data_IF_484867797120
#
_entry.id   IF_484867797120
#
_cell.length_a   1.000
_cell.length_b   1.000
_cell.length_c   1.000
_cell.angle_alpha   90.00
_cell.angle_beta   90.00
_cell.angle_gamma   90.00
#
_symmetry.space_group_name_H-M   'P 1'
#
loop_
_entity.id
_entity.type
_entity.pdbx_description
1 polymer ?
#
# COMPACT_ATOMS: atom_id res chain seq x y z
N UNK A 1 11.08 24.99 -11.67
CA UNK A 1 10.21 23.89 -11.84
C UNK A 1 8.81 24.25 -10.57
N UNK A 2 7.54 24.29 -10.52
CA UNK A 2 6.90 24.31 -9.27
C UNK A 2 6.46 22.72 -9.17
N UNK A 3 6.88 21.82 -8.54
CA UNK A 3 6.52 20.23 -8.44
C UNK A 3 4.86 20.90 -7.93
N UNK A 4 4.08 20.31 -8.79
CA UNK A 4 2.03 20.02 -8.15
C UNK A 4 1.94 19.50 -7.27
N UNK A 5 1.46 19.77 -6.45
CA UNK A 5 0.45 18.81 -5.18
C UNK A 5 0.49 17.93 -5.50
N UNK A 6 0.62 16.76 -5.09
CA UNK A 6 1.15 15.21 -4.73
C UNK A 6 0.26 15.30 -3.49
N UNK A 7 -0.85 14.19 -3.59
CA UNK A 7 -1.10 13.44 -2.31
C UNK A 7 -1.38 12.08 -2.50
N UNK A 8 -1.01 11.32 -1.58
CA UNK A 8 -0.81 10.00 -0.81
C UNK A 8 -2.29 9.25 -0.66
N UNK A 9 -2.36 8.32 -0.86
CA UNK A 9 -3.69 7.59 -0.68
C UNK A 9 -3.60 6.02 -0.09
N UNK A 10 -3.32 5.93 1.12
CA UNK A 10 -2.30 4.65 1.62
C UNK A 10 -3.58 4.27 2.58
N UNK A 11 -3.18 2.84 2.56
CA UNK A 11 -4.00 1.37 3.61
C UNK A 11 -2.80 0.19 3.63
N UNK A 12 -2.88 0.10 4.90
CA UNK A 12 -2.37 -1.04 5.32
C UNK A 12 -3.26 -2.54 5.61
N UNK A 13 -2.93 -3.39 5.56
CA UNK A 13 -3.66 -4.52 6.22
C UNK A 13 -2.41 -5.49 7.25
N UNK A 14 -2.31 -5.69 8.44
CA UNK A 14 -2.11 -6.65 9.14
C UNK A 14 -1.87 -8.32 9.15
N UNK A 15 -3.03 -8.34 8.25
CA UNK A 15 -3.51 -9.66 8.66
C UNK A 15 -2.19 -10.73 8.11
N UNK A 16 -1.94 -11.65 8.78
CA UNK A 16 -0.91 -13.09 8.57
C UNK A 16 -1.39 -14.26 8.63
N UNK A 17 -2.55 -14.55 8.51
CA UNK A 17 -3.31 -15.74 8.14
C UNK A 17 -4.18 -15.61 6.70
N UNK A 18 -4.02 -14.41 6.20
CA UNK A 18 -4.52 -14.46 4.82
C UNK A 18 -4.10 -13.09 4.07
N UNK A 19 -3.90 -13.61 2.87
CA UNK A 19 -3.63 -12.38 1.86
C UNK A 19 -4.79 -11.17 1.37
N UNK A 20 -3.86 -10.28 0.59
CA UNK A 20 -5.02 -9.47 -0.02
C UNK A 20 -5.61 -9.47 -0.83
N UNK A 21 -6.84 -9.82 -1.45
CA UNK A 21 -7.12 -9.87 -2.49
C UNK A 21 -7.85 -8.51 -3.68
N UNK A 22 -8.33 -8.98 -4.78
CA UNK A 22 -8.49 -7.48 -5.87
C UNK A 22 -9.51 -6.40 -4.88
N UNK A 23 -10.47 -7.46 -4.36
CA UNK A 23 -11.34 -6.72 -3.83
C UNK A 23 -11.16 -5.41 -2.82
N UNK A 24 -10.44 -5.55 -1.93
CA UNK A 24 -9.76 -4.70 -1.27
C UNK A 24 -8.90 -3.55 -1.99
N UNK A 25 -8.22 -3.91 -2.85
CA UNK A 25 -7.44 -3.13 -4.12
C UNK A 25 -8.52 -2.30 -4.46
N UNK A 26 -9.54 -2.52 -4.96
CA UNK A 26 -10.51 -1.73 -5.81
C UNK A 26 -10.94 -0.35 -4.84
N UNK A 27 -11.36 -1.01 -3.40
CA UNK A 27 -12.33 -0.26 -2.19
C UNK A 27 -10.29 0.66 -2.36
N UNK A 28 -9.42 0.73 -2.07
CA UNK A 28 -8.20 1.42 -2.24
C UNK A 28 -8.13 2.51 -3.35
N UNK A 29 -8.64 2.22 -4.45
CA UNK A 29 -8.46 2.78 -5.78
C UNK A 29 -10.03 3.61 -5.72
N UNK A 30 -10.95 3.26 -5.05
CA UNK A 30 -12.38 4.37 -5.24
C UNK A 30 -12.07 5.40 -3.92
N UNK A 31 -11.26 4.96 -3.31
CA UNK A 31 -10.62 6.33 -1.99
C UNK A 31 -10.12 7.49 -2.88
N UNK A 32 -8.84 6.88 -3.85
CA UNK A 32 -7.97 7.65 -4.56
C UNK A 32 -8.96 8.85 -5.56
N UNK A 33 -10.12 8.02 -5.76
CA UNK A 33 -10.88 8.82 -6.45
C UNK A 33 -11.84 9.70 -6.16
N UNK A 34 -11.87 9.62 -5.00
CA UNK A 34 -12.95 10.68 -3.97
C UNK A 34 -11.71 11.64 -3.49
N UNK A 35 -10.26 11.56 -3.10
CA UNK A 35 -9.10 12.60 -2.94
C UNK A 35 -8.98 13.27 -4.20
N UNK A 36 -8.98 12.61 -5.40
CA UNK A 36 -8.79 13.62 -6.66
C UNK A 36 -10.23 14.18 -7.14
N UNK A 37 -11.00 13.84 -6.81
CA UNK A 37 -12.30 15.32 -7.39
C UNK A 37 -12.20 16.11 -5.97
N UNK A 38 -12.24 14.94 -4.93
CA UNK A 38 -12.55 16.38 -3.54
C UNK A 38 -11.57 17.87 -3.37
N UNK A 39 -10.21 17.09 -3.44
CA UNK A 39 -8.87 17.68 -3.27
C UNK A 39 -8.32 18.15 -4.80
N UNK A 40 -8.65 18.20 -5.96
CA UNK A 40 -7.97 18.55 -6.79
C UNK A 40 -6.59 18.96 -6.44
N UNK A 41 -5.74 17.56 -6.35
CA UNK A 41 -4.66 17.62 -6.69
C UNK A 41 -3.75 17.64 -7.98
N UNK A 42 -2.53 17.67 -7.92
CA UNK A 42 -1.82 17.42 -9.47
C UNK A 42 -1.53 16.11 -9.94
N UNK A 43 -1.45 15.14 -8.86
CA UNK A 43 -1.19 13.99 -9.02
C UNK A 43 -1.52 13.29 -7.52
N UNK A 44 -2.40 11.92 -7.73
CA UNK A 44 -2.28 11.18 -6.79
C UNK A 44 -1.76 9.86 -6.78
N UNK A 45 -1.35 9.36 -6.20
CA UNK A 45 -0.61 8.17 -5.61
C UNK A 45 -1.15 7.23 -4.90
N UNK A 46 -1.22 6.05 -5.06
CA UNK A 46 -1.68 4.83 -4.14
C UNK A 46 -1.00 3.51 -3.36
N UNK A 47 -0.67 3.69 -2.34
CA UNK A 47 0.22 3.01 -1.71
C UNK A 47 -0.48 2.11 -0.96
N UNK A 48 -0.33 0.43 -1.13
CA UNK A 48 -0.97 -0.57 -0.39
C UNK A 48 -0.12 -2.01 0.41
N UNK A 49 0.30 -1.22 1.65
CA UNK A 49 0.78 -2.46 2.60
C UNK A 49 -0.06 -3.59 2.96
N UNK A 50 0.72 -4.58 2.89
CA UNK A 50 0.07 -6.21 3.09
C UNK A 50 0.70 -6.70 3.94
N UNK A 51 0.66 -7.51 5.28
CA UNK A 51 1.49 -7.65 5.82
C UNK A 51 2.32 -8.96 5.57
N UNK A 52 0.66 -10.02 5.37
CA UNK A 52 1.38 -11.41 4.45
C UNK A 52 0.92 -11.45 2.48
N UNK A 53 1.45 -10.28 2.54
CA UNK A 53 1.50 -10.18 0.86
C UNK A 53 -0.10 -9.65 -0.05
N UNK A 54 -0.35 -10.18 -1.01
CA UNK A 54 -1.38 -10.05 -1.86
C UNK A 54 -1.64 -11.17 -2.53
N UNK A 55 -2.58 -11.57 -3.34
CA UNK A 55 -2.99 -12.87 -4.47
C UNK A 55 -2.09 -12.50 -5.34
N UNK A 56 -1.73 -13.55 -6.39
CA UNK A 56 -1.27 -13.10 -7.24
C UNK A 56 -2.22 -12.00 -8.34
N UNK A 57 -3.64 -12.62 -8.59
CA UNK A 57 -4.45 -11.25 -9.17
C UNK A 57 -4.23 -10.18 -8.63
N UNK A 58 -4.44 -9.94 -7.35
CA UNK A 58 -3.89 -8.70 -6.96
C UNK A 58 -3.05 -8.27 -7.18
N UNK A 59 -1.87 -8.41 -7.18
CA UNK A 59 -0.39 -8.20 -7.46
C UNK A 59 -0.38 -7.92 -9.22
N UNK A 60 -0.78 -8.48 -10.03
CA UNK A 60 -1.25 -8.28 -11.26
C UNK A 60 -2.14 -7.00 -11.64
N UNK A 61 -3.43 -7.14 -10.70
CA UNK A 61 -4.14 -5.79 -10.78
C UNK A 61 -3.71 -4.53 -10.31
N UNK A 62 -2.56 -4.69 -9.25
CA UNK A 62 -2.42 -3.58 -8.69
C UNK A 62 -1.31 -2.65 -9.91
N UNK A 63 -0.31 -3.07 -10.66
CA UNK A 63 0.78 -2.86 -11.71
C UNK A 63 -0.27 -2.37 -13.03
N UNK A 64 -1.28 -3.04 -13.38
CA UNK A 64 -2.36 -2.43 -14.06
C UNK A 64 -2.68 -0.94 -13.90
N UNK A 65 -3.01 -1.13 -12.61
CA UNK A 65 -3.16 0.35 -11.87
C UNK A 65 -2.37 1.09 -11.30
N UNK A 66 -0.79 1.06 -11.79
CA UNK A 66 -0.01 1.78 -10.85
C UNK A 66 -0.05 1.81 -9.65
N UNK A 67 -0.49 1.15 -9.08
CA UNK A 67 -1.05 0.91 -7.06
C UNK A 67 0.93 0.49 -6.85
N UNK A 68 1.35 1.55 -6.16
CA UNK A 68 2.86 1.30 -5.23
C UNK A 68 2.45 0.04 -4.17
N UNK A 69 3.16 -1.39 -4.15
CA UNK A 69 2.74 -2.01 -2.85
C UNK A 69 3.87 -2.73 -1.58
N UNK A 70 3.81 -2.91 -0.64
CA UNK A 70 5.04 -3.57 0.15
C UNK A 70 4.60 -4.10 0.91
N UNK A 71 4.87 -5.75 1.23
CA UNK A 71 4.66 -6.32 1.95
C UNK A 71 5.61 -5.84 3.43
N UNK A 72 5.31 -7.00 4.35
CA UNK A 72 5.84 -7.20 5.93
C UNK A 72 7.86 -7.11 5.76
N UNK A 73 7.77 -8.14 4.24
CA UNK A 73 9.70 -8.11 4.04
C UNK A 73 10.46 -7.39 3.98
N UNK A 74 9.99 -6.32 3.11
CA UNK A 74 9.69 -4.87 2.36
C UNK A 74 10.09 -3.78 3.52
N UNK A 75 9.39 -3.82 4.32
CA UNK A 75 9.34 -2.56 5.73
C UNK A 75 10.67 -3.40 6.29
N UNK A 76 10.49 -4.49 7.28
CA UNK A 76 12.00 -5.28 7.57
C UNK A 76 13.22 -4.87 6.82
N UNK A 77 13.30 -4.88 5.90
CA UNK A 77 14.31 -4.47 4.51
C UNK A 77 14.64 -2.90 4.88
N UNK A 78 13.44 -2.12 4.42
CA UNK A 78 13.50 -0.46 5.05
C UNK A 78 14.09 -0.32 5.99
N UNK A 79 13.68 -1.15 6.72
CA UNK A 79 13.98 -0.81 8.48
C UNK A 79 15.26 -1.30 8.61
N UNK A 80 16.19 -2.07 8.50
CA UNK A 80 17.03 -2.58 8.90
C UNK A 80 18.48 -1.37 7.23
N UNK A 81 18.02 -0.85 6.50
CA UNK A 81 18.59 -0.01 5.24
C UNK A 81 18.68 1.76 6.46
N UNK A 82 18.04 1.65 6.69
CA UNK A 82 17.76 2.83 7.47
C UNK A 82 18.20 2.98 9.29
N UNK A 83 18.75 1.57 9.53
CA UNK A 83 19.39 1.57 10.90
C UNK A 83 18.21 1.40 11.88
N UNK A 84 17.14 1.77 11.77
CA UNK A 84 16.03 1.00 12.76
C UNK A 84 15.40 -0.12 13.15
N UNK A 85 15.61 -0.55 14.40
CA UNK A 85 14.77 -1.82 14.96
C UNK A 85 13.88 -2.42 13.95
N UNK A 86 13.85 -3.58 13.93
CA UNK A 86 12.80 -4.52 13.28
C UNK A 86 11.24 -4.43 13.99
N UNK A 87 10.27 -4.92 13.63
CA UNK A 87 8.85 -4.87 14.16
C UNK A 87 9.20 -6.40 14.86
N UNK A 88 8.65 -6.04 16.25
CA UNK A 88 8.38 -6.95 17.03
C UNK A 88 7.20 -8.24 16.25
N UNK A 89 7.84 -9.29 16.40
CA UNK A 89 6.98 -10.74 15.98
C UNK A 89 6.25 -11.06 17.20
N UNK A 90 5.00 -10.65 17.22
CA UNK A 90 3.74 -11.19 18.07
C UNK A 90 3.40 -12.81 17.79
N UNK A 91 3.28 -12.95 18.46
CA UNK A 91 2.79 -14.67 17.97
C UNK A 91 1.11 -14.62 18.23
N UNK A 92 0.84 -15.29 16.72
CA UNK A 92 -0.80 -15.27 16.79
C UNK A 92 -0.93 -16.34 17.73
N UNK A 93 -1.89 -16.05 18.44
CA UNK A 93 -2.39 -17.69 19.60
C UNK A 93 -3.38 -18.22 18.76
#
# INVERSE_FOLDING_TARGET
>A
GAAGIEHWVAESKWWRDRTVGISLVKKLLDKAEIVKKERTPDFVRVWFFAHNGFTEEAEIFMQEHKVFWSTREDLDRLLDHVGLRSLPKFEAK
#
